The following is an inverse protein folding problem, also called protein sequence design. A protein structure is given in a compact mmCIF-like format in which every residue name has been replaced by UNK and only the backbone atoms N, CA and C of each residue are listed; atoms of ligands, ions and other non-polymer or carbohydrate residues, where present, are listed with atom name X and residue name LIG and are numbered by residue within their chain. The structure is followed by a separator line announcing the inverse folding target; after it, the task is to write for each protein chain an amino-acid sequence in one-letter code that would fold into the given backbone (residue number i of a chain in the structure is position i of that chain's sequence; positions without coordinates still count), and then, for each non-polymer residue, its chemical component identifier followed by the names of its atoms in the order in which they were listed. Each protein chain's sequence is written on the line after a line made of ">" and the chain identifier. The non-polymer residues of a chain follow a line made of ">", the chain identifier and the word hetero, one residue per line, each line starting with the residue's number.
data_IF_937337786061
#
_entry.id   IF_937337786061
#
_cell.length_a   1.000
_cell.length_b   1.000
_cell.length_c   1.000
_cell.angle_alpha   90.00
_cell.angle_beta   90.00
_cell.angle_gamma   90.00
#
_symmetry.space_group_name_H-M   'P 1'
#
loop_
_entity.id
_entity.type
_entity.pdbx_description
1 polymer ?
#
# COMPACT_ATOMS: atom_id res chain seq x y z
N UNK A 1 11.51 16.41 -0.40
CA UNK A 1 9.91 15.99 -0.50
C UNK A 1 10.27 14.52 0.12
N UNK A 2 9.07 13.98 0.75
CA UNK A 2 9.09 13.10 1.08
C UNK A 2 8.32 12.37 -0.26
N UNK A 3 9.19 11.04 -0.92
CA UNK A 3 8.47 10.19 -1.75
C UNK A 3 7.17 9.29 -0.98
N UNK A 4 6.49 9.25 -1.67
CA UNK A 4 4.70 8.32 -1.28
C UNK A 4 4.78 7.27 -1.85
N UNK A 5 5.07 6.13 -1.33
CA UNK A 5 5.09 4.75 -2.13
C UNK A 5 3.94 4.01 -1.45
N UNK A 6 3.11 3.43 -2.81
CA UNK A 6 1.88 1.67 -1.91
C UNK A 6 2.64 0.40 -2.71
N UNK A 7 1.64 -0.25 -1.43
CA UNK A 7 2.03 -1.62 -2.26
C UNK A 7 0.92 -1.96 -3.30
N UNK A 8 1.67 -2.72 -4.14
CA UNK A 8 1.12 -3.55 -5.33
C UNK A 8 1.00 -5.07 -5.30
N UNK A 9 -0.09 -5.52 -5.00
CA UNK A 9 0.22 -7.16 -4.63
C UNK A 9 -0.34 -7.29 -6.36
N UNK A 10 0.73 -8.33 -6.41
CA UNK A 10 -0.13 -9.42 -7.82
C UNK A 10 -0.41 -11.16 -7.15
N UNK A 11 -1.33 -11.30 -7.75
CA UNK A 11 -1.61 -13.11 -8.07
C UNK A 11 -1.21 -13.64 -9.00
N UNK A 12 -0.89 -15.09 -8.93
CA UNK A 12 -0.25 -15.92 -9.97
C UNK A 12 -0.82 -15.88 -11.17
N UNK A 13 -1.78 -15.12 -11.31
CA UNK A 13 -2.37 -14.79 -12.78
C UNK A 13 -2.43 -13.25 -13.61
N UNK A 14 -1.26 -12.90 -13.08
CA UNK A 14 -0.95 -11.25 -12.88
C UNK A 14 -1.59 -10.07 -12.82
N UNK A 15 -2.80 -10.91 -11.78
CA UNK A 15 -4.23 -9.86 -11.41
C UNK A 15 -3.95 -9.02 -10.58
N UNK A 16 -3.92 -7.41 -10.51
CA UNK A 16 -3.22 -6.56 -9.58
C UNK A 16 -4.15 -5.94 -8.25
N UNK A 17 -3.66 -6.11 -7.24
CA UNK A 17 -4.74 -5.69 -6.27
C UNK A 17 -3.87 -4.48 -5.49
N UNK A 18 -4.77 -3.73 -4.20
CA UNK A 18 -3.97 -3.04 -3.75
C UNK A 18 -3.91 -2.72 -2.53
N UNK A 19 -3.23 -2.70 -1.90
CA UNK A 19 -3.68 -2.78 0.01
C UNK A 19 -4.21 -0.76 0.21
N UNK A 20 -5.52 -1.35 1.29
CA UNK A 20 -6.25 -0.34 1.58
C UNK A 20 -6.66 -0.51 2.60
N UNK A 21 -7.22 0.74 3.58
CA UNK A 21 -7.76 0.79 4.56
C UNK A 21 -8.59 0.16 4.68
N UNK A 22 -9.35 -0.66 5.77
CA UNK A 22 -10.34 -1.29 6.16
C UNK A 22 -11.46 -0.71 6.03
N UNK A 23 -12.70 -0.68 5.27
CA UNK A 23 -13.98 0.21 5.37
C UNK A 23 -13.68 1.40 4.76
N UNK A 24 -12.44 1.96 3.63
CA UNK A 24 -12.20 3.18 3.26
C UNK A 24 -12.12 2.71 1.87
N UNK A 25 -12.09 3.83 0.51
CA UNK A 25 -11.28 3.31 -0.87
C UNK A 25 -10.52 3.95 -0.81
N UNK A 26 -9.41 4.55 -0.08
CA UNK A 26 -8.23 4.96 -0.01
C UNK A 26 -7.21 4.08 0.11
N UNK A 27 -6.16 4.32 -0.83
CA UNK A 27 -5.09 3.35 -0.74
C UNK A 27 -4.05 3.43 0.21
N UNK A 28 -3.52 2.93 0.71
CA UNK A 28 -2.07 2.87 1.46
C UNK A 28 -1.14 3.10 1.06
N UNK A 29 -0.70 4.36 1.11
CA UNK A 29 0.70 4.83 0.92
C UNK A 29 1.88 5.17 2.10
N UNK A 30 2.68 5.09 2.02
CA UNK A 30 4.05 4.71 3.37
C UNK A 30 4.92 5.88 2.91
N UNK A 31 5.81 6.43 3.71
CA UNK A 31 6.82 6.92 3.45
C UNK A 31 8.00 6.36 3.46
N UNK A 32 8.85 6.78 2.74
CA UNK A 32 10.31 6.09 3.26
C UNK A 32 11.39 6.78 3.92
N UNK A 33 11.91 6.70 4.91
CA UNK A 33 12.41 6.86 5.89
C UNK A 33 14.02 7.71 5.06
N UNK A 34 14.98 7.22 4.33
CA UNK A 34 15.67 7.34 3.60
C UNK A 34 15.68 6.87 1.84
N UNK A 35 16.80 7.23 1.52
CA UNK A 35 17.56 6.69 0.75
C UNK A 35 17.90 5.17 0.86
N UNK A 36 17.36 4.27 0.38
CA UNK A 36 17.43 3.26 0.93
C UNK A 36 19.19 2.35 -0.03
N UNK A 37 20.31 2.90 0.94
CA UNK A 37 21.31 2.36 0.23
C UNK A 37 21.72 0.87 0.07
N UNK A 38 20.55 0.01 0.41
CA UNK A 38 20.82 -1.47 0.24
C UNK A 38 19.98 -1.80 -0.50
N UNK A 39 19.00 -1.18 -1.13
CA UNK A 39 17.56 -1.64 -2.02
C UNK A 39 16.76 -2.06 -1.06
N UNK A 40 16.80 -2.29 -0.32
CA UNK A 40 15.50 -2.70 1.03
C UNK A 40 14.94 -1.40 1.59
N UNK A 41 13.45 -0.89 1.30
CA UNK A 41 12.91 0.12 1.64
C UNK A 41 12.12 -0.74 2.76
N UNK A 42 12.41 0.06 3.88
CA UNK A 42 11.60 0.18 5.34
C UNK A 42 10.76 1.00 5.18
N UNK A 43 9.00 0.57 5.66
CA UNK A 43 7.94 1.26 5.14
C UNK A 43 7.55 0.90 7.17
N UNK A 44 7.16 2.47 7.62
CA UNK A 44 5.86 2.44 8.30
C UNK A 44 4.49 2.49 8.16
N UNK A 45 4.41 1.84 9.33
CA UNK A 45 2.59 1.19 8.48
C UNK A 45 2.15 2.67 9.46
N UNK A 46 1.02 3.54 8.51
CA UNK A 46 0.58 5.04 8.88
C UNK A 46 -0.60 4.59 8.81
N UNK A 47 -0.92 3.23 9.24
CA UNK A 47 -3.06 3.24 9.79
C UNK A 47 -2.76 3.57 11.00
N UNK A 48 -3.86 4.41 11.46
CA UNK A 48 -4.55 4.27 13.25
C UNK A 48 -4.55 3.02 13.90
N UNK A 49 -4.44 3.21 14.81
CA UNK A 49 -4.23 2.20 15.86
C UNK A 49 -5.87 1.51 15.70
N UNK A 50 -5.66 -0.03 15.59
CA UNK A 50 -7.26 -0.83 15.43
C UNK A 50 -7.57 -1.26 14.17
N UNK A 51 -7.04 0.01 13.21
CA UNK A 51 -7.23 -0.49 11.84
C UNK A 51 -6.53 -1.50 11.75
N UNK A 52 -7.35 -2.10 10.15
CA UNK A 52 -7.05 -3.11 9.50
C UNK A 52 -6.28 -2.85 7.94
N UNK A 53 -5.20 -3.49 7.33
CA UNK A 53 -5.32 -3.30 6.00
C UNK A 53 -6.41 -4.26 5.08
N UNK A 54 -6.44 -4.20 4.12
CA UNK A 54 -8.14 -5.14 3.14
C UNK A 54 -6.67 -5.02 2.05
N UNK A 55 -6.80 -5.71 1.12
CA UNK A 55 -6.81 -6.02 0.01
C UNK A 55 -8.12 -5.84 -1.08
N UNK A 56 -7.96 -5.11 -2.26
CA UNK A 56 -8.87 -5.05 -2.98
C UNK A 56 -8.10 -4.81 -4.15
N UNK A 57 -9.46 -5.72 -5.38
CA UNK A 57 -9.03 -5.05 -6.80
C UNK A 57 -10.06 -3.91 -7.11
N UNK A 58 -8.67 -3.04 -7.77
CA UNK A 58 -8.41 -1.82 -8.37
C UNK A 58 -9.61 -1.41 -9.03
N UNK A 59 -10.01 -2.24 -10.32
CA UNK A 59 -10.90 -2.14 -11.09
C UNK A 59 -12.20 -2.56 -10.64
N UNK A 60 -12.11 -3.16 -9.74
CA UNK A 60 -13.90 -3.18 -8.97
C UNK A 60 -14.25 -2.41 -7.91
N UNK A 61 -13.18 -1.37 -7.38
CA UNK A 61 -13.35 -0.16 -6.54
C UNK A 61 -12.78 1.03 -6.80
N UNK A 62 -12.25 1.55 -7.94
CA UNK A 62 -11.97 2.91 -8.63
C UNK A 62 -12.56 3.25 -9.44
N UNK A 63 -13.33 2.75 -9.80
CA UNK A 63 -14.19 2.78 -11.28
C UNK A 63 -14.07 4.60 -11.78
#
# INVERSE_FOLDING_TARGET
>A
MVDSYAIEIKDTEDKTYLLCEEGSAEVLTFATNEEADDYNYEFEDTLTNGLSSRVVNPYEYFN
#
